data_IF_932965575785
#
_entry.id   IF_932965575785
#
_cell.length_a   1.000
_cell.length_b   1.000
_cell.length_c   1.000
_cell.angle_alpha   90.00
_cell.angle_beta   90.00
_cell.angle_gamma   90.00
#
_symmetry.space_group_name_H-M   'P 1'
#
loop_
_entity.id
_entity.type
_entity.pdbx_description
1 polymer ?
#
# COMPACT_ATOMS: atom_id res chain seq x y z
N UNK A 1 26.36 13.03 -50.72
CA UNK A 1 25.19 14.00 -49.61
C UNK A 1 24.58 12.70 -48.58
N UNK A 2 25.04 12.54 -47.98
CA UNK A 2 24.55 11.87 -46.57
C UNK A 2 23.80 12.02 -45.54
N UNK A 3 22.73 12.83 -45.76
CA UNK A 3 22.48 14.22 -44.55
C UNK A 3 21.67 13.22 -43.51
N UNK A 4 21.47 11.93 -43.44
CA UNK A 4 20.59 11.51 -42.74
C UNK A 4 21.36 10.45 -41.62
N UNK A 5 22.93 10.73 -41.40
CA UNK A 5 23.96 10.73 -40.35
C UNK A 5 23.95 11.06 -39.24
N UNK A 6 23.97 12.69 -39.54
CA UNK A 6 24.49 13.79 -38.48
C UNK A 6 22.96 14.32 -37.52
N UNK A 7 22.15 13.44 -38.02
CA UNK A 7 21.07 13.98 -37.10
C UNK A 7 20.96 13.06 -35.53
N UNK A 8 21.49 11.82 -35.62
CA UNK A 8 21.36 11.22 -34.52
C UNK A 8 22.81 11.48 -33.61
N UNK A 9 23.50 12.30 -34.21
CA UNK A 9 24.76 12.23 -33.00
C UNK A 9 23.98 13.40 -31.89
N UNK A 10 23.57 14.42 -32.15
CA UNK A 10 23.37 15.53 -31.43
C UNK A 10 22.72 15.45 -30.19
N UNK A 11 21.45 14.09 -30.02
CA UNK A 11 20.92 13.66 -29.04
C UNK A 11 22.23 13.28 -27.70
N UNK A 12 23.10 13.03 -27.72
CA UNK A 12 23.88 12.38 -26.78
C UNK A 12 24.83 13.71 -26.35
N UNK A 13 24.11 14.83 -25.42
CA UNK A 13 25.00 15.77 -24.23
C UNK A 13 24.00 16.32 -23.52
N UNK A 14 23.78 16.00 -22.33
CA UNK A 14 23.30 16.05 -21.37
C UNK A 14 23.24 14.71 -20.18
N UNK A 15 24.25 14.75 -18.87
CA UNK A 15 24.08 14.53 -17.79
C UNK A 15 23.04 15.53 -16.73
N UNK A 16 22.85 15.20 -15.36
CA UNK A 16 23.15 13.81 -15.32
C UNK A 16 22.49 13.48 -13.89
N UNK A 17 23.10 12.39 -13.09
CA UNK A 17 21.86 11.68 -12.19
C UNK A 17 20.87 11.07 -12.26
N UNK A 18 20.29 9.80 -12.88
CA UNK A 18 19.21 9.03 -12.67
C UNK A 18 19.75 8.13 -11.35
N UNK A 19 20.21 8.50 -9.94
CA UNK A 19 19.55 7.44 -8.94
C UNK A 19 19.07 6.24 -9.24
N UNK A 20 19.59 5.25 -10.55
CA UNK A 20 18.69 4.06 -10.21
C UNK A 20 18.88 3.15 -8.95
N UNK A 21 17.34 3.38 -8.52
CA UNK A 21 16.89 2.46 -7.32
C UNK A 21 16.62 1.42 -8.16
N UNK A 22 17.25 0.71 -8.19
CA UNK A 22 17.28 -1.03 -8.60
C UNK A 22 16.36 -1.68 -7.24
N UNK A 23 15.13 -1.22 -6.83
CA UNK A 23 14.08 -1.89 -6.28
C UNK A 23 14.46 -3.74 -6.60
N UNK A 24 15.58 -4.06 -5.97
CA UNK A 24 15.44 -5.93 -5.98
C UNK A 24 14.56 -6.12 -5.33
N UNK A 25 13.70 -7.20 -6.09
CA UNK A 25 12.74 -7.85 -5.30
C UNK A 25 13.09 -8.51 -4.20
N UNK A 26 12.46 -8.29 -2.79
CA UNK A 26 12.66 -9.25 -1.92
C UNK A 26 12.71 -10.52 -2.23
N UNK A 27 14.57 -10.75 -2.33
CA UNK A 27 14.93 -12.67 -1.91
C UNK A 27 13.99 -13.40 -0.97
N UNK A 28 12.93 -13.76 -1.34
CA UNK A 28 12.38 -14.99 -0.24
C UNK A 28 13.38 -16.04 -0.28
N UNK A 29 14.17 -16.15 0.83
CA UNK A 29 14.85 -17.16 1.75
C UNK A 29 14.21 -18.45 1.31
N UNK A 30 14.11 -19.49 0.75
CA UNK A 30 13.62 -20.89 0.77
C UNK A 30 13.72 -21.48 2.28
N UNK A 31 12.39 -21.42 2.57
CA UNK A 31 12.53 -21.70 4.15
C UNK A 31 12.31 -23.23 3.45
N UNK A 32 13.88 -24.00 3.62
CA UNK A 32 13.94 -25.45 3.50
C UNK A 32 12.60 -26.54 3.68
N UNK A 33 11.43 -26.54 2.53
CA UNK A 33 11.14 -27.91 2.89
C UNK A 33 11.86 -28.77 2.51
N UNK A 34 12.68 -29.55 3.10
CA UNK A 34 13.06 -31.17 3.29
C UNK A 34 11.87 -31.95 2.86
N UNK A 35 11.85 -31.84 2.03
CA UNK A 35 10.59 -33.68 1.25
C UNK A 35 11.71 -34.79 0.86
N UNK A 36 10.88 -35.75 1.97
CA UNK A 36 11.27 -37.19 1.38
C UNK A 36 12.84 -37.75 1.74
N UNK A 37 12.85 -38.81 2.88
CA UNK A 37 13.18 -39.95 1.87
C UNK A 37 12.35 -40.88 3.04
N UNK A 38 11.54 -41.64 2.16
CA UNK A 38 10.68 -42.94 3.14
C UNK A 38 11.90 -43.60 3.43
N UNK A 39 12.21 -44.78 4.48
CA UNK A 39 12.85 -45.19 5.02
C UNK A 39 11.95 -46.91 5.36
N UNK A 40 11.12 -47.29 4.63
CA UNK A 40 10.81 -48.24 5.33
C UNK A 40 11.33 -49.11 6.36
N UNK A 41 11.28 -49.14 7.06
CA UNK A 41 11.65 -50.46 8.39
C UNK A 41 10.56 -50.94 8.94
N UNK A 42 9.91 -52.20 8.92
CA UNK A 42 9.04 -53.11 9.51
C UNK A 42 8.83 -53.43 11.25
N UNK A 43 8.18 -52.61 12.10
CA UNK A 43 7.09 -53.74 12.75
C UNK A 43 6.21 -53.15 13.70
N UNK A 44 5.09 -53.57 13.61
CA UNK A 44 3.86 -52.87 14.72
C UNK A 44 3.77 -52.10 15.85
N UNK A 45 3.19 -50.74 15.91
CA UNK A 45 2.29 -50.66 16.84
C UNK A 45 1.55 -49.79 16.25
N UNK A 46 0.58 -49.69 17.02
CA UNK A 46 -1.28 -48.81 16.82
C UNK A 46 -0.56 -47.45 16.60
N UNK A 47 -0.63 -46.90 15.11
CA UNK A 47 -0.68 -45.19 15.46
C UNK A 47 -1.57 -44.84 16.06
N UNK A 48 -0.97 -43.74 17.47
CA UNK A 48 -2.03 -43.26 18.32
C UNK A 48 -2.69 -42.34 17.82
N UNK A 49 -3.53 -42.75 18.02
CA UNK A 49 -5.36 -42.00 17.95
C UNK A 49 -5.07 -40.53 18.32
N UNK A 50 -4.57 -39.92 19.04
CA UNK A 50 -3.83 -38.78 19.66
C UNK A 50 -3.00 -37.87 18.43
N UNK A 51 -2.17 -38.46 17.83
CA UNK A 51 -1.79 -37.83 16.76
C UNK A 51 -2.72 -37.11 15.92
N UNK A 52 -3.54 -37.76 14.99
CA UNK A 52 -4.69 -37.45 14.44
C UNK A 52 -5.43 -36.57 15.05
N UNK A 53 -5.81 -36.45 16.11
CA UNK A 53 -6.35 -35.70 16.96
C UNK A 53 -5.75 -34.12 17.44
N UNK A 54 -4.49 -34.02 17.53
CA UNK A 54 -3.95 -33.08 17.58
C UNK A 54 -3.65 -32.10 16.29
N UNK A 55 -3.23 -33.17 15.36
CA UNK A 55 -3.76 -31.74 13.69
C UNK A 55 -4.91 -31.48 13.21
N UNK A 56 -5.73 -32.53 13.70
CA UNK A 56 -7.66 -32.02 14.05
C UNK A 56 -7.37 -30.62 14.54
N UNK A 57 -7.25 -30.46 15.76
CA UNK A 57 -7.19 -29.42 16.76
C UNK A 57 -6.57 -28.29 16.18
N UNK A 58 -5.41 -28.47 15.89
CA UNK A 58 -4.71 -27.10 15.45
C UNK A 58 -5.35 -26.81 13.87
N UNK A 59 -5.92 -27.69 13.22
CA UNK A 59 -6.26 -27.19 11.99
C UNK A 59 -7.51 -26.18 12.37
N UNK A 60 -8.64 -26.88 12.99
CA UNK A 60 -10.06 -25.96 14.09
C UNK A 60 -9.38 -24.24 14.63
N UNK A 61 -8.24 -24.72 15.54
CA UNK A 61 -7.86 -23.71 16.49
C UNK A 61 -7.27 -22.56 15.22
N UNK A 62 -6.27 -23.19 14.04
CA UNK A 62 -5.90 -21.96 12.94
C UNK A 62 -7.24 -21.97 12.06
N UNK A 63 -8.02 -22.58 11.91
CA UNK A 63 -9.51 -21.71 11.33
C UNK A 63 -10.16 -20.76 11.86
N UNK A 64 -10.00 -20.84 13.24
CA UNK A 64 -10.90 -19.85 14.25
C UNK A 64 -10.40 -18.21 13.95
N UNK A 65 -8.65 -18.39 14.63
CA UNK A 65 -7.81 -17.83 13.90
C UNK A 65 -7.85 -16.54 12.66
N UNK A 66 -8.19 -17.50 11.67
CA UNK A 66 -8.21 -17.04 10.25
C UNK A 66 -9.83 -16.49 10.07
N UNK A 67 -10.89 -16.93 10.78
CA UNK A 67 -12.33 -16.34 10.71
C UNK A 67 -11.93 -14.70 11.65
N UNK A 68 -11.58 -15.02 13.30
CA UNK A 68 -11.42 -13.95 13.82
C UNK A 68 -10.70 -12.60 12.73
N UNK A 69 -9.27 -12.76 12.04
CA UNK A 69 -8.67 -11.78 11.32
C UNK A 69 -9.57 -11.21 10.51
N UNK A 70 -10.46 -12.23 9.57
CA UNK A 70 -11.51 -12.18 8.27
C UNK A 70 -13.13 -10.77 9.10
N UNK A 71 -13.43 -11.21 10.26
CA UNK A 71 -14.05 -10.44 10.89
C UNK A 71 -13.62 -8.91 11.21
N UNK A 72 -12.24 -8.84 11.98
CA UNK A 72 -11.80 -7.79 11.77
C UNK A 72 -12.14 -7.22 10.90
N UNK A 73 -11.47 -7.51 9.86
CA UNK A 73 -11.12 -7.01 8.60
C UNK A 73 -12.47 -6.38 7.86
N UNK A 74 -13.44 -6.84 8.27
CA UNK A 74 -14.74 -7.19 7.46
C UNK A 74 -15.28 -5.55 8.23
N UNK A 75 -15.23 -5.86 9.74
CA UNK A 75 -15.80 -4.55 10.53
C UNK A 75 -14.55 -3.23 10.13
N UNK A 76 -13.38 -3.35 10.03
CA UNK A 76 -12.75 -2.04 9.67
C UNK A 76 -13.18 -1.66 8.56
N UNK A 77 -13.58 -2.49 6.95
CA UNK A 77 -13.81 -2.17 6.00
C UNK A 77 -15.16 -1.48 6.25
N UNK A 78 -16.11 -1.77 6.82
CA UNK A 78 -17.55 -1.67 7.59
C UNK A 78 -17.50 -0.21 8.10
N UNK A 79 -16.40 0.03 8.69
CA UNK A 79 -16.37 1.89 9.30
C UNK A 79 -15.84 2.40 8.60
N UNK A 80 -14.83 2.51 7.72
CA UNK A 80 -14.36 3.00 6.76
C UNK A 80 -15.37 3.56 5.39
N UNK A 81 -15.89 2.56 4.76
CA UNK A 81 -17.21 2.50 4.06
C UNK A 81 -18.32 3.65 4.43
N UNK A 82 -18.40 3.42 5.66
CA UNK A 82 -19.65 4.52 6.38
C UNK A 82 -19.15 5.77 6.25
N UNK A 83 -17.53 5.86 6.82
CA UNK A 83 -17.38 7.16 7.14
C UNK A 83 -16.91 8.04 5.98
N UNK A 84 -16.87 7.27 4.76
CA UNK A 84 -16.79 7.72 3.73
C UNK A 84 -18.36 8.15 2.74
N UNK A 85 -19.43 7.70 3.33
CA UNK A 85 -20.41 7.51 2.94
C UNK A 85 -21.06 8.76 3.19
N UNK A 86 -20.98 9.16 4.57
CA UNK A 86 -21.16 9.93 5.69
C UNK A 86 -20.61 11.44 5.03
N UNK A 87 -18.96 11.27 4.37
CA UNK A 87 -18.56 12.49 4.10
C UNK A 87 -18.99 13.03 2.77
N UNK A 88 -19.29 11.90 1.95
CA UNK A 88 -19.94 12.36 0.74
C UNK A 88 -21.23 13.20 0.90
N UNK A 89 -21.92 12.43 1.20
CA UNK A 89 -23.34 12.94 2.11
C UNK A 89 -23.52 14.27 2.57
N UNK A 90 -22.90 14.62 3.82
CA UNK A 90 -23.16 15.51 4.55
C UNK A 90 -21.60 15.85 4.39
N UNK A 91 -20.12 15.88 3.97
CA UNK A 91 -19.07 16.96 4.40
C UNK A 91 -19.09 18.50 3.86
N UNK A 92 -20.40 19.00 3.07
CA UNK A 92 -20.48 19.96 2.22
C UNK A 92 -19.34 20.58 1.61
N UNK A 93 -18.20 19.72 1.06
CA UNK A 93 -17.11 19.80 -0.21
C UNK A 93 -17.30 20.04 -1.26
N UNK A 94 -17.22 20.62 -2.27
CA UNK A 94 -17.29 21.22 -3.28
C UNK A 94 -16.67 20.14 -4.16
N UNK A 95 -17.34 18.91 -3.66
CA UNK A 95 -17.58 17.58 -4.71
C UNK A 95 -18.39 17.02 -6.48
N UNK A 96 -17.47 16.65 -6.82
CA UNK A 96 -18.24 16.19 -8.40
C UNK A 96 -19.73 15.53 -7.58
N UNK A 97 -21.04 15.55 -8.54
CA UNK A 97 -21.79 14.75 -8.47
C UNK A 97 -21.37 12.79 -8.55
N UNK A 98 -20.22 12.71 -8.89
CA UNK A 98 -19.97 11.26 -8.88
C UNK A 98 -18.24 11.30 -8.45
N UNK A 99 -18.14 11.84 -7.39
CA UNK A 99 -16.77 12.43 -6.73
C UNK A 99 -16.24 10.78 -6.09
N UNK A 100 -15.01 10.55 -6.36
CA UNK A 100 -14.66 8.82 -5.73
C UNK A 100 -13.85 9.12 -4.38
N UNK A 101 -13.25 8.29 -4.04
CA UNK A 101 -12.28 8.18 -3.08
C UNK A 101 -11.57 9.23 -3.02
N UNK A 102 -10.62 9.77 -3.78
CA UNK A 102 -9.56 10.53 -3.84
C UNK A 102 -10.06 11.78 -4.15
N UNK A 103 -11.29 12.35 -4.49
CA UNK A 103 -11.70 13.51 -4.62
C UNK A 103 -12.11 13.94 -2.95
N UNK A 104 -12.42 12.94 -2.49
CA UNK A 104 -13.04 13.12 -0.69
C UNK A 104 -12.32 13.20 0.09
N UNK A 105 -10.40 12.57 -0.31
CA UNK A 105 -9.46 13.07 0.74
C UNK A 105 -9.09 14.38 0.05
N UNK A 106 -9.01 14.76 -0.92
CA UNK A 106 -8.42 15.91 -1.71
C UNK A 106 -9.22 16.98 -1.28
N UNK A 107 -10.58 16.87 -0.69
CA UNK A 107 -11.67 17.79 -0.16
C UNK A 107 -11.32 18.07 1.02
N UNK A 108 -11.00 16.92 2.01
CA UNK A 108 -10.95 17.20 3.02
C UNK A 108 -9.29 17.86 3.70
N UNK A 109 -8.34 17.24 2.70
CA UNK A 109 -6.63 17.89 2.88
C UNK A 109 -7.22 19.27 2.76
N UNK A 110 -7.70 19.76 1.81
CA UNK A 110 -7.65 21.30 1.30
C UNK A 110 -8.77 21.85 2.41
N UNK A 111 -9.41 21.21 3.06
CA UNK A 111 -10.28 22.00 4.56
C UNK A 111 -9.30 22.16 5.61
N UNK A 112 -8.66 21.02 5.75
CA UNK A 112 -7.34 21.05 6.53
C UNK A 112 -6.58 21.91 6.43
N UNK A 113 -6.48 22.70 5.01
CA UNK A 113 -5.04 23.95 4.75
C UNK A 113 -4.22 23.46 4.26
N UNK A 114 -4.08 21.90 3.38
CA UNK A 114 -3.06 21.69 2.48
C UNK A 114 -3.66 21.84 1.50
N UNK A 115 -2.35 22.11 0.41
CA UNK A 115 -2.37 21.96 -1.04
C UNK A 115 -2.47 20.89 -1.75
N UNK A 116 -2.95 20.35 -2.63
CA UNK A 116 -3.46 19.23 -3.41
C UNK A 116 -3.80 20.02 -4.73
N UNK A 117 -2.41 19.01 -5.15
CA UNK A 117 -2.38 19.20 -6.71
C UNK A 117 -3.26 18.06 -7.73
N UNK A 118 -3.09 18.31 -8.89
CA UNK A 118 -3.77 17.65 -9.77
C UNK A 118 -2.98 16.08 -10.25
N UNK A 119 -1.82 15.91 -9.97
CA UNK A 119 -1.17 14.82 -9.54
C UNK A 119 -1.18 13.84 -8.51
N UNK A 120 -1.74 14.16 -7.34
CA UNK A 120 -1.86 14.13 -5.73
C UNK A 120 -0.79 14.44 -5.04
N UNK A 121 -0.01 15.23 -5.65
CA UNK A 121 0.82 15.98 -4.78
C UNK A 121 0.36 16.72 -3.56
N UNK A 122 1.05 16.21 -2.44
CA UNK A 122 -0.01 17.26 -1.13
C UNK A 122 1.09 17.77 -0.22
N UNK A 123 1.08 19.13 0.02
CA UNK A 123 1.90 20.02 1.02
C UNK A 123 1.40 20.80 1.76
N UNK A 124 2.01 21.38 2.91
CA UNK A 124 1.17 22.26 3.57
C UNK A 124 2.44 23.54 3.18
N UNK A 125 1.40 24.72 3.02
CA UNK A 125 2.15 26.18 2.66
C UNK A 125 2.68 26.21 3.98
N UNK A 126 4.01 26.79 4.27
CA UNK A 126 4.66 27.19 5.05
C UNK A 126 4.39 28.68 5.76
N UNK A 127 3.41 28.83 6.74
CA UNK A 127 2.78 30.09 7.21
C UNK A 127 3.91 31.21 6.44
N UNK A 128 3.32 31.81 5.45
CA UNK A 128 3.95 33.26 5.28
C UNK A 128 4.01 34.38 6.51
N UNK A 129 5.15 34.73 6.86
CA UNK A 129 5.41 35.42 7.82
C UNK A 129 4.48 36.70 7.53
N UNK A 130 3.25 37.00 8.42
CA UNK A 130 2.68 38.10 8.48
C UNK A 130 3.86 39.66 7.59
N UNK A 131 3.81 39.66 6.22
CA UNK A 131 4.63 41.46 6.51
C UNK A 131 4.22 42.03 6.88
N UNK A 132 5.29 42.40 7.95
CA UNK A 132 5.70 43.50 8.74
C UNK A 132 5.35 44.93 8.36
N UNK A 133 4.32 45.60 8.35
CA UNK A 133 4.23 46.81 7.32
C UNK A 133 5.89 47.57 8.18
N UNK A 134 6.68 47.74 7.07
CA UNK A 134 7.62 48.46 7.31
C UNK A 134 7.60 49.89 8.01
N UNK A 135 8.30 50.78 8.97
CA UNK A 135 7.82 51.24 9.82
C UNK A 135 8.26 52.57 8.63
N UNK A 136 7.41 53.30 8.07
CA UNK A 136 7.95 54.78 7.41
C UNK A 136 8.34 56.22 8.74
N UNK A 137 9.67 56.24 8.34
CA UNK A 137 10.13 57.47 8.88
C UNK A 137 10.31 57.12 10.40
#
# INVERSE_FOLDING_TARGET
MNVKQDLEQQQQLSDPSSEHFSQQPPQRRPRGFAAATAAAAVSGSSAPWDAVVAVGKGRKEREKEKERTKLRERHRRAITSRMLAGLRQHGNFPLPARADMNDVLAALAREAGWIVELDGTTYRPSPTPPLLPLPST
#
